data_IF_676080320730
#
_entry.id   IF_676080320730
#
_cell.length_a   1.000
_cell.length_b   1.000
_cell.length_c   1.000
_cell.angle_alpha   90.00
_cell.angle_beta   90.00
_cell.angle_gamma   90.00
#
_symmetry.space_group_name_H-M   'P 1'
#
loop_
_entity.id
_entity.type
_entity.pdbx_description
1 polymer ?
#
# COMPACT_ATOMS: atom_id res chain seq x y z
N UNK A 1 -4.82 12.18 2.43
CA UNK A 1 -4.22 12.21 1.18
C UNK A 1 -5.97 12.91 0.39
N UNK A 2 -5.62 13.53 -0.50
CA UNK A 2 -5.94 14.46 -1.70
C UNK A 2 -6.67 13.14 -2.48
N UNK A 3 -8.25 13.47 -2.04
CA UNK A 3 -9.62 12.33 -3.19
C UNK A 3 -9.71 13.43 -4.57
N UNK A 4 -9.47 13.07 -5.59
CA UNK A 4 -9.72 14.27 -6.76
C UNK A 4 -11.16 13.25 -7.61
N UNK A 5 -11.62 13.73 -7.93
CA UNK A 5 -12.76 13.58 -9.07
C UNK A 5 -12.54 14.09 -10.42
N UNK A 6 -12.83 13.55 -10.98
CA UNK A 6 -12.86 13.82 -12.73
C UNK A 6 -14.22 13.94 -13.10
N UNK A 7 -14.59 15.06 -13.43
CA UNK A 7 -15.66 14.84 -14.90
C UNK A 7 -15.39 15.47 -15.90
N UNK A 8 -15.76 14.78 -16.96
CA UNK A 8 -15.71 15.07 -18.46
C UNK A 8 -16.60 14.14 -19.58
N UNK A 9 -16.90 15.32 -20.50
CA UNK A 9 -17.82 14.33 -21.18
C UNK A 9 -17.11 13.37 -22.46
N UNK A 10 -18.29 12.26 -22.10
CA UNK A 10 -17.20 11.00 -22.69
C UNK A 10 -16.88 11.06 -24.32
N UNK A 11 -18.09 11.85 -25.17
CA UNK A 11 -17.55 11.82 -26.30
C UNK A 11 -16.90 13.60 -26.64
N UNK A 12 -16.25 14.05 -25.96
CA UNK A 12 -15.50 15.15 -25.71
C UNK A 12 -14.07 15.28 -25.54
N UNK A 13 -13.73 14.61 -24.33
CA UNK A 13 -12.75 14.74 -23.37
C UNK A 13 -12.36 12.86 -23.28
N UNK A 14 -12.58 11.63 -23.57
CA UNK A 14 -12.51 10.45 -23.18
C UNK A 14 -11.02 10.32 -23.08
N UNK A 15 -10.63 10.19 -24.45
CA UNK A 15 -8.72 10.06 -24.74
C UNK A 15 -8.10 10.40 -23.75
N UNK A 16 -8.33 12.11 -23.41
CA UNK A 16 -7.40 12.95 -22.41
C UNK A 16 -7.62 12.19 -21.00
N UNK A 17 -8.91 12.55 -21.01
CA UNK A 17 -9.36 11.79 -19.28
C UNK A 17 -9.13 10.39 -18.79
N UNK A 18 -8.89 9.33 -19.83
CA UNK A 18 -8.23 8.34 -19.16
C UNK A 18 -6.86 8.56 -19.24
N UNK A 19 -5.82 9.02 -20.17
CA UNK A 19 -4.78 9.39 -19.94
C UNK A 19 -3.89 10.09 -18.81
N UNK A 20 -5.25 11.46 -18.49
CA UNK A 20 -4.59 12.13 -17.32
C UNK A 20 -5.15 11.15 -15.97
N UNK A 21 -5.94 10.38 -16.14
CA UNK A 21 -6.72 9.56 -14.69
C UNK A 21 -5.36 8.57 -14.47
N UNK A 22 -4.91 7.85 -15.43
CA UNK A 22 -3.69 6.79 -15.15
C UNK A 22 -2.55 7.62 -14.13
N UNK A 23 -2.41 8.61 -14.77
CA UNK A 23 -1.39 9.78 -14.57
C UNK A 23 -1.51 10.34 -13.42
N UNK A 24 -2.95 10.21 -12.79
CA UNK A 24 -2.83 10.99 -11.84
C UNK A 24 -3.60 9.57 -10.25
N UNK A 25 -3.57 9.12 -10.97
CA UNK A 25 -3.30 7.33 -10.15
C UNK A 25 -2.23 6.69 -9.98
N UNK A 26 -1.20 7.45 -10.78
CA UNK A 26 -0.03 6.64 -10.65
C UNK A 26 0.55 7.81 -9.05
N UNK A 27 0.18 9.22 -9.15
CA UNK A 27 0.70 10.33 -8.15
C UNK A 27 0.04 10.43 -6.60
N UNK A 28 -1.48 9.77 -6.71
CA UNK A 28 -2.37 9.92 -5.48
C UNK A 28 -2.93 9.06 -5.10
N UNK A 29 -2.60 8.14 -5.90
CA UNK A 29 -3.29 6.49 -5.86
C UNK A 29 -4.41 6.14 -6.27
N UNK A 30 -5.16 4.57 -6.78
CA UNK A 30 -6.60 4.20 -7.10
C UNK A 30 -7.56 5.07 -6.78
N UNK A 31 -7.51 4.38 -5.15
CA UNK A 31 -8.60 4.55 -4.11
C UNK A 31 -9.50 6.20 -4.43
N UNK A 32 -7.75 7.08 -4.68
CA UNK A 32 -8.26 8.80 -4.25
C UNK A 32 -8.41 9.06 -5.75
N UNK A 33 -8.61 8.62 -6.85
CA UNK A 33 -8.84 9.14 -8.01
C UNK A 33 -10.13 8.60 -8.41
N UNK A 34 -11.48 9.42 -8.75
CA UNK A 34 -12.56 8.89 -9.12
C UNK A 34 -13.04 9.58 -10.97
N UNK A 35 -12.93 8.92 -11.50
CA UNK A 35 -13.11 9.17 -13.13
C UNK A 35 -14.35 9.34 -13.96
N UNK A 36 -15.22 10.36 -13.47
CA UNK A 36 -17.09 10.39 -14.15
C UNK A 36 -17.43 10.15 -12.68
N UNK A 37 -18.71 11.24 -12.88
CA UNK A 37 -19.68 10.97 -11.74
C UNK A 37 -20.19 9.35 -11.04
N UNK A 38 -20.37 9.01 -12.37
CA UNK A 38 -21.06 7.24 -12.00
C UNK A 38 -20.01 6.84 -11.13
N UNK A 39 -18.99 6.93 -10.61
CA UNK A 39 -17.81 6.07 -9.87
C UNK A 39 -17.94 6.54 -8.64
N UNK A 40 -19.46 7.90 -7.98
CA UNK A 40 -19.49 7.92 -7.28
C UNK A 40 -20.59 6.73 -6.59
N UNK A 41 -21.44 6.20 -7.12
CA UNK A 41 -22.04 5.68 -7.08
C UNK A 41 -22.26 4.11 -7.36
N UNK A 42 -22.22 3.12 -5.57
CA UNK A 42 -22.30 1.85 -5.84
C UNK A 42 -23.52 0.94 -6.48
N UNK A 43 -23.38 -0.11 -6.88
CA UNK A 43 -24.28 -0.88 -7.60
C UNK A 43 -25.93 -0.77 -6.55
N UNK A 44 -26.88 -0.45 -7.07
CA UNK A 44 -27.96 -0.72 -6.35
C UNK A 44 -28.14 0.77 -5.01
N UNK A 45 -27.22 1.68 -4.87
CA UNK A 45 -26.91 2.67 -4.02
C UNK A 45 -28.12 4.06 -4.72
N UNK A 46 -28.67 4.43 -3.78
CA UNK A 46 -29.77 5.87 -4.06
C UNK A 46 -28.28 6.90 -4.70
N UNK A 47 -28.37 7.65 -5.56
CA UNK A 47 -27.58 8.08 -6.02
C UNK A 47 -27.37 9.28 -5.28
N UNK A 48 -29.05 10.39 -4.55
CA UNK A 48 -28.47 11.18 -3.42
C UNK A 48 -27.83 10.90 -2.18
N UNK A 49 -27.82 9.94 -1.74
CA UNK A 49 -26.60 9.39 -0.84
C UNK A 49 -25.41 9.06 -0.82
N UNK A 50 -25.44 8.72 -2.44
CA UNK A 50 -23.91 7.88 -2.72
C UNK A 50 -22.81 9.86 -3.37
N UNK A 51 -23.94 10.97 -3.88
CA UNK A 51 -23.42 11.98 -4.04
C UNK A 51 -23.54 13.28 -2.38
N UNK A 52 -24.12 12.83 -1.77
CA UNK A 52 -23.97 13.71 -0.63
C UNK A 52 -22.58 13.20 0.28
N UNK A 53 -22.64 11.50 -0.06
CA UNK A 53 -21.24 10.85 0.59
C UNK A 53 -19.57 10.78 -0.13
N UNK A 54 -19.93 10.98 -1.55
CA UNK A 54 -19.04 10.97 -2.67
C UNK A 54 -18.51 12.65 -2.43
N UNK A 55 -19.46 13.71 -2.06
CA UNK A 55 -18.64 14.63 -2.18
C UNK A 55 -18.25 15.75 -1.03
N UNK A 56 -18.68 14.95 0.19
CA UNK A 56 -18.23 15.41 1.52
C UNK A 56 -16.67 14.91 1.60
N UNK A 57 -15.80 13.92 1.31
CA UNK A 57 -14.46 13.31 0.80
C UNK A 57 -13.82 14.05 -0.01
N UNK A 58 -13.92 14.56 -0.83
CA UNK A 58 -13.37 15.21 -2.02
C UNK A 58 -13.07 16.74 -2.02
N UNK A 59 -11.20 16.59 -2.23
CA UNK A 59 -10.58 17.96 -1.91
C UNK A 59 -10.49 18.38 -3.20
N UNK A 60 -10.39 17.59 -4.71
CA UNK A 60 -10.34 18.48 -6.10
C UNK A 60 -11.34 17.94 -6.58
N UNK A 61 -12.33 19.07 -7.42
CA UNK A 61 -12.96 17.93 -8.43
C UNK A 61 -12.47 18.65 -9.55
N UNK A 62 -11.37 18.16 -10.72
CA UNK A 62 -11.25 18.10 -12.46
C UNK A 62 -12.04 18.34 -13.25
N UNK A 63 -12.35 19.38 -14.04
CA UNK A 63 -13.59 19.61 -14.97
C UNK A 63 -12.70 19.61 -16.20
N UNK A 64 -12.55 18.43 -17.17
CA UNK A 64 -12.05 18.36 -18.35
C UNK A 64 -13.24 18.92 -19.54
N UNK A 65 -12.74 20.32 -19.94
CA UNK A 65 -13.40 20.87 -20.84
C UNK A 65 -12.65 20.82 -22.30
N UNK A 66 -13.09 20.30 -23.11
CA UNK A 66 -12.74 19.82 -24.61
C UNK A 66 -13.77 21.24 -25.45
N UNK A 67 -13.24 21.05 -26.57
CA UNK A 67 -13.77 22.05 -27.46
C UNK A 67 -15.44 21.89 -28.05
N UNK A 68 -16.19 20.85 -27.80
CA UNK A 68 -17.21 20.28 -27.61
C UNK A 68 -17.96 20.33 -26.59
N UNK A 69 -17.35 20.94 -25.62
CA UNK A 69 -17.93 20.96 -24.00
C UNK A 69 -19.10 21.51 -23.85
N UNK A 70 -19.62 22.67 -24.68
CA UNK A 70 -21.14 23.17 -24.27
C UNK A 70 -22.04 23.24 -25.65
N UNK A 71 -21.60 22.07 -26.28
CA UNK A 71 -22.78 21.81 -27.27
C UNK A 71 -23.87 20.72 -26.77
N UNK A 72 -24.80 21.15 -27.65
CA UNK A 72 -25.84 19.91 -27.11
C UNK A 72 -26.67 19.95 -25.68
N UNK A 73 -26.76 20.36 -25.47
CA UNK A 73 -27.41 20.87 -23.71
C UNK A 73 -27.29 20.05 -22.58
N UNK A 74 -26.68 19.33 -22.51
CA UNK A 74 -26.20 18.13 -21.51
C UNK A 74 -25.84 18.98 -20.19
N UNK A 75 -25.39 19.97 -20.09
CA UNK A 75 -25.08 21.04 -18.61
C UNK A 75 -26.66 21.29 -18.70
N UNK A 76 -27.72 21.76 -19.78
CA UNK A 76 -29.11 21.51 -18.99
C UNK A 76 -29.84 20.49 -18.65
N UNK A 77 -28.90 19.08 -18.81
CA UNK A 77 -30.08 17.92 -18.39
C UNK A 77 -29.68 17.88 -17.02
N UNK A 78 -31.50 18.02 -16.24
CA UNK A 78 -31.06 17.78 -14.59
C UNK A 78 -30.81 15.81 -14.85
N UNK A 79 -31.06 15.87 -15.75
CA UNK A 79 -30.38 14.08 -15.41
C UNK A 79 -29.54 13.60 -15.79
N UNK A 80 -28.90 14.54 -16.04
CA UNK A 80 -27.31 14.45 -16.05
C UNK A 80 -26.06 14.39 -14.72
N UNK A 81 -25.72 13.13 -14.60
CA UNK A 81 -24.64 13.02 -13.21
C UNK A 81 -23.66 13.70 -12.99
N UNK A 82 -23.20 13.71 -14.14
CA UNK A 82 -21.34 15.17 -14.18
C UNK A 82 -22.19 16.24 -14.38
N UNK A 83 -23.19 16.89 -14.15
CA UNK A 83 -23.88 17.90 -14.54
C UNK A 83 -24.35 18.46 -12.77
N UNK A 84 -25.31 17.27 -12.37
CA UNK A 84 -25.73 17.65 -10.78
C UNK A 84 -24.38 17.54 -10.10
N UNK A 85 -23.42 16.76 -10.26
CA UNK A 85 -22.35 16.77 -9.21
C UNK A 85 -21.53 18.02 -9.41
N UNK A 86 -21.23 18.80 -10.77
CA UNK A 86 -20.71 19.88 -10.50
C UNK A 86 -21.56 21.20 -10.04
N UNK A 87 -22.27 21.39 -10.13
CA UNK A 87 -23.28 21.46 -9.66
C UNK A 87 -23.56 21.89 -8.34
N UNK A 88 -24.00 20.86 -7.64
CA UNK A 88 -23.27 20.09 -6.14
C UNK A 88 -22.20 20.69 -5.78
N UNK A 89 -21.16 20.52 -6.42
CA UNK A 89 -19.98 20.98 -5.66
C UNK A 89 -19.34 22.65 -6.12
N UNK A 90 -19.84 23.54 -7.22
CA UNK A 90 -19.85 24.80 -7.62
C UNK A 90 -20.86 25.46 -5.99
N UNK A 91 -22.21 25.04 -5.70
CA UNK A 91 -23.15 25.32 -4.54
C UNK A 91 -22.53 25.08 -3.22
N UNK A 92 -21.72 24.23 -2.92
CA UNK A 92 -20.95 23.56 -2.31
C UNK A 92 -19.61 24.09 -1.64
N UNK A 93 -19.10 25.20 -2.56
CA UNK A 93 -17.91 25.78 -2.87
C UNK A 93 -16.68 24.93 -3.14
N UNK A 94 -16.97 23.48 -2.92
CA UNK A 94 -15.86 22.62 -3.02
C UNK A 94 -14.50 23.58 -4.57
N UNK A 95 -13.81 23.06 -4.31
CA UNK A 95 -12.50 23.61 -4.87
C UNK A 95 -12.88 22.90 -6.24
N UNK A 96 -12.95 23.12 -7.22
CA UNK A 96 -13.27 22.99 -8.81
C UNK A 96 -11.97 23.81 -9.07
N UNK A 97 -11.14 22.97 -10.38
CA UNK A 97 -10.34 23.66 -11.22
C UNK A 97 -10.93 22.87 -13.08
N UNK A 98 -10.97 23.98 -13.64
CA UNK A 98 -11.05 23.89 -14.93
C UNK A 98 -10.01 23.31 -15.29
N UNK A 99 -10.19 22.36 -16.22
CA UNK A 99 -8.56 21.83 -16.84
C UNK A 99 -9.74 22.04 -18.85
N UNK A 100 -8.77 22.89 -19.36
CA UNK A 100 -8.87 23.24 -21.23
C UNK A 100 -7.75 22.38 -21.73
N UNK A 101 -8.82 21.06 -22.39
CA UNK A 101 -7.90 20.18 -23.15
C UNK A 101 -8.30 20.85 -24.78
N UNK A 102 -7.02 20.70 -25.46
CA UNK A 102 -6.14 21.06 -26.88
C UNK A 102 -6.73 22.41 -27.37
N UNK A 103 -6.35 23.65 -26.06
CA UNK A 103 -6.55 24.83 -26.25
C UNK A 103 -8.41 25.13 -26.47
N UNK A 104 -9.02 24.29 -25.65
CA UNK A 104 -10.51 24.53 -25.52
C UNK A 104 -10.85 26.24 -25.10
N UNK A 105 -11.60 27.46 -25.06
CA UNK A 105 -12.01 28.25 -24.55
C UNK A 105 -13.13 27.74 -23.06
N UNK A 106 -12.63 28.35 -22.23
CA UNK A 106 -13.24 28.72 -21.41
C UNK A 106 -14.83 29.13 -21.34
N UNK A 107 -16.06 28.08 -20.96
CA UNK A 107 -17.11 28.64 -21.24
C UNK A 107 -17.30 30.10 -20.74
N UNK A 108 -18.60 30.60 -21.13
CA UNK A 108 -18.82 31.81 -20.75
C UNK A 108 -20.26 32.43 -20.36
N UNK A 109 -20.40 33.06 -19.35
CA UNK A 109 -22.08 32.60 -19.22
C UNK A 109 -22.74 32.58 -19.78
N UNK A 110 -23.29 33.07 -21.32
CA UNK A 110 -24.14 32.63 -22.07
C UNK A 110 -23.72 31.10 -22.49
N UNK A 111 -22.89 30.62 -22.34
CA UNK A 111 -22.97 29.21 -22.48
C UNK A 111 -23.33 28.21 -21.54
N UNK A 112 -23.61 28.61 -20.58
CA UNK A 112 -23.84 27.71 -19.04
C UNK A 112 -25.15 28.15 -18.66
N UNK A 113 -25.83 26.75 -18.42
CA UNK A 113 -26.99 27.33 -17.25
C UNK A 113 -26.50 28.11 -15.55
N UNK A 114 -27.60 28.66 -15.37
CA UNK A 114 -27.14 29.29 -14.17
C UNK A 114 -26.39 28.72 -12.71
N UNK A 115 -27.35 27.86 -13.11
CA UNK A 115 -26.04 26.81 -11.25
C UNK A 115 -24.98 26.75 -12.26
N UNK A 116 -24.35 26.89 -12.86
CA UNK A 116 -22.76 26.31 -13.23
C UNK A 116 -22.22 27.33 -13.33
N UNK A 117 -22.76 28.99 -13.37
CA UNK A 117 -21.87 30.06 -14.13
C UNK A 117 -20.81 30.44 -12.62
N UNK A 118 -20.60 29.57 -12.09
CA UNK A 118 -20.11 29.63 -10.70
C UNK A 118 -17.84 29.16 -11.13
N UNK A 119 -18.33 28.92 -12.05
CA UNK A 119 -17.83 27.44 -12.83
C UNK A 119 -16.72 28.58 -13.69
N UNK A 120 -17.07 30.10 -14.34
CA UNK A 120 -16.79 30.79 -15.10
C UNK A 120 -15.48 31.80 -14.12
N UNK A 121 -15.80 31.99 -13.09
CA UNK A 121 -15.17 32.58 -11.86
C UNK A 121 -13.72 31.36 -11.07
N UNK A 122 -13.76 30.78 -11.79
CA UNK A 122 -12.20 29.45 -11.04
C UNK A 122 -10.90 29.55 -11.94
N UNK A 123 -9.73 29.93 -11.83
CA UNK A 123 -8.72 29.78 -12.64
C UNK A 123 -8.68 28.17 -13.28
N UNK A 124 -8.46 28.28 -14.49
CA UNK A 124 -8.10 27.30 -15.47
C UNK A 124 -6.67 26.94 -15.57
N UNK A 125 -6.52 25.35 -16.16
CA UNK A 125 -5.04 25.16 -16.64
C UNK A 125 -5.55 24.15 -17.63
N UNK A 126 -4.24 24.78 -18.87
CA UNK A 126 -4.05 23.94 -20.09
C UNK A 126 -3.46 22.63 -20.17
N UNK A 127 -4.23 21.87 -20.95
CA UNK A 127 -3.67 20.59 -21.03
C UNK A 127 -3.60 20.00 -22.62
N UNK A 128 -2.10 20.10 -22.92
CA UNK A 128 -2.02 19.74 -24.79
C UNK A 128 -1.74 18.06 -24.77
N UNK A 129 -1.66 17.89 -25.90
CA UNK A 129 -1.45 16.07 -26.10
C UNK A 129 0.00 16.24 -25.94
N UNK A 130 0.78 17.06 -27.00
CA UNK A 130 1.78 17.56 -27.31
C UNK A 130 3.05 17.41 -26.11
N UNK A 131 2.75 18.15 -24.91
CA UNK A 131 3.04 18.50 -23.72
C UNK A 131 2.72 18.01 -22.43
N UNK A 132 1.77 17.05 -22.79
CA UNK A 132 1.40 16.19 -21.61
C UNK A 132 1.85 16.45 -20.51
N UNK A 133 3.17 15.24 -20.58
CA UNK A 133 3.48 15.42 -19.09
C UNK A 133 3.76 16.49 -18.01
N UNK A 134 4.02 17.30 -18.97
CA UNK A 134 4.53 18.71 -18.36
C UNK A 134 3.16 19.06 -17.87
N UNK A 135 1.99 19.19 -18.10
CA UNK A 135 1.27 20.15 -18.36
C UNK A 135 0.01 19.38 -17.24
N UNK A 136 0.58 17.89 -17.09
CA UNK A 136 -0.26 17.22 -16.15
C UNK A 136 0.85 17.28 -14.67
N UNK A 137 2.07 17.25 -15.09
CA UNK A 137 3.26 17.62 -13.44
C UNK A 137 2.19 19.03 -12.87
N UNK A 138 1.91 20.10 -13.83
CA UNK A 138 1.90 21.17 -13.37
C UNK A 138 0.44 21.54 -12.86
N UNK A 139 -0.48 20.35 -13.22
CA UNK A 139 -1.60 20.37 -12.55
C UNK A 139 -1.80 19.46 -11.03
N UNK A 140 -1.09 18.40 -11.15
CA UNK A 140 -0.41 17.86 -9.91
C UNK A 140 -0.08 18.96 -9.24
N UNK A 141 0.55 19.63 -9.45
CA UNK A 141 1.41 20.40 -8.12
C UNK A 141 0.35 21.07 -7.87
N UNK A 142 0.01 21.63 -8.42
CA UNK A 142 -1.14 22.85 -8.33
C UNK A 142 -2.40 22.27 -7.36
N UNK A 143 -2.90 20.98 -7.58
CA UNK A 143 -3.78 20.03 -7.05
C UNK A 143 -3.11 20.46 -5.26
N UNK A 144 -1.62 19.24 -5.32
CA UNK A 144 -1.17 19.15 -4.29
C UNK A 144 -0.57 20.18 -3.32
N UNK A 145 -0.24 21.37 -4.13
CA UNK A 145 -0.76 22.66 -3.10
C UNK A 145 -1.51 23.31 -3.00
N UNK A 146 -2.62 23.04 -3.21
CA UNK A 146 -4.37 23.98 -3.01
C UNK A 146 -4.48 22.78 -2.03
N UNK A 147 -3.88 21.71 -1.42
CA UNK A 147 -4.49 20.40 -0.59
C UNK A 147 -3.70 20.51 0.81
N UNK A 148 -2.48 21.04 0.62
CA UNK A 148 -1.45 21.46 1.91
C UNK A 148 -2.07 22.63 2.30
N UNK A 149 -1.89 21.91 3.86
CA UNK A 149 -2.37 23.63 4.75
C UNK A 149 -1.50 24.58 5.16
N UNK A 150 -1.55 25.76 4.60
CA UNK A 150 -1.22 26.70 5.06
C UNK A 150 -2.04 27.05 6.18
N UNK A 151 -1.47 27.50 7.37
CA UNK A 151 -1.94 28.35 8.89
C UNK A 151 -3.00 28.00 9.06
N UNK A 152 -3.31 27.48 10.36
CA UNK A 152 -3.70 27.59 11.92
C UNK A 152 -5.09 28.28 12.15
N UNK A 153 -6.43 27.04 11.50
CA UNK A 153 -7.51 27.44 11.91
C UNK A 153 -7.95 25.88 12.89
N UNK A 154 -7.90 25.82 13.95
CA UNK A 154 -8.45 24.64 15.23
C UNK A 154 -9.77 24.26 14.06
N UNK A 155 -9.74 23.00 13.45
CA UNK A 155 -11.11 22.19 13.17
C UNK A 155 -10.70 20.90 13.54
N UNK A 156 -11.11 20.09 14.47
CA UNK A 156 -11.63 18.89 14.28
C UNK A 156 -11.12 17.90 13.57
N UNK A 157 -10.17 16.63 13.91
CA UNK A 157 -9.89 15.71 13.60
C UNK A 157 -11.07 14.59 12.80
N UNK A 158 -10.61 14.33 11.62
CA UNK A 158 -11.98 13.59 11.02
C UNK A 158 -12.23 12.35 12.34
N UNK A 159 -13.45 12.49 12.37
CA UNK A 159 -13.95 10.89 13.23
C UNK A 159 -13.76 9.86 12.31
N UNK A 160 -12.68 9.28 12.61
CA UNK A 160 -12.61 7.63 12.70
C UNK A 160 -13.96 7.08 12.63
N UNK A 161 -14.11 6.18 11.27
CA UNK A 161 -15.50 5.37 11.27
C UNK A 161 -15.22 4.74 12.51
N UNK A 162 -16.66 4.96 13.45
CA UNK A 162 -16.82 4.47 14.68
C UNK A 162 -16.54 2.83 14.50
N UNK A 163 -15.36 2.49 14.99
CA UNK A 163 -14.76 0.92 16.28
C UNK A 163 -15.88 1.52 17.44
N UNK A 164 -16.61 0.72 17.47
CA UNK A 164 -17.14 0.50 18.42
C UNK A 164 -16.44 0.17 19.53
N UNK A 165 -16.01 0.71 20.72
CA UNK A 165 -14.76 0.64 21.55
C UNK A 165 -14.39 -1.16 21.83
N UNK A 166 -12.95 -0.79 20.95
CA UNK A 166 -11.75 -1.51 21.51
C UNK A 166 -10.43 -1.16 21.72
N UNK A 167 -9.59 -0.72 22.05
CA UNK A 167 -8.22 0.21 21.67
C UNK A 167 -7.86 -1.11 20.27
N UNK A 168 -7.41 -0.43 19.35
CA UNK A 168 -6.31 -1.48 17.99
C UNK A 168 -5.59 -1.61 18.95
N UNK A 169 -6.10 -3.12 19.37
CA UNK A 169 -4.86 -4.16 19.95
C UNK A 169 -4.36 -4.58 18.91
N UNK A 170 -2.87 -4.64 18.64
CA UNK A 170 -2.25 -5.10 17.44
C UNK A 170 -2.90 -6.23 17.03
N UNK A 171 -3.52 -6.23 15.18
CA UNK A 171 -3.58 -7.72 14.69
C UNK A 171 -5.32 -8.20 14.66
N UNK A 172 -6.32 -7.63 14.98
CA UNK A 172 -7.15 -7.79 14.25
C UNK A 172 -8.23 -6.45 13.57
N UNK A 173 -8.55 -6.84 12.18
CA UNK A 173 -9.25 -6.23 11.59
C UNK A 173 -10.85 -5.97 11.76
N UNK A 174 -11.52 -5.15 10.71
CA UNK A 174 -12.83 -5.08 11.08
C UNK A 174 -13.93 -5.67 10.76
N UNK A 175 -13.60 -7.31 10.75
CA UNK A 175 -14.41 -8.60 9.97
C UNK A 175 -13.56 -9.13 11.54
N UNK A 176 -13.35 -8.93 12.37
CA UNK A 176 -12.48 -9.57 13.70
C UNK A 176 -11.26 -10.69 13.09
N UNK A 177 -10.77 -10.46 12.21
CA UNK A 177 -9.88 -11.42 11.40
C UNK A 177 -8.38 -11.31 12.34
N UNK A 178 -7.48 -11.89 13.05
CA UNK A 178 -6.59 -11.99 13.41
C UNK A 178 -5.47 -11.58 12.12
N UNK A 179 -4.29 -11.18 12.51
CA UNK A 179 -3.55 -11.00 11.15
C UNK A 179 -2.74 -11.84 10.45
N UNK A 180 -2.40 -13.11 11.37
CA UNK A 180 -2.09 -14.37 10.80
C UNK A 180 -3.06 -14.85 9.86
N UNK A 181 -4.52 -14.72 10.06
CA UNK A 181 -5.63 -15.39 9.40
C UNK A 181 -5.59 -14.49 8.18
N UNK A 182 -5.02 -13.22 8.48
CA UNK A 182 -5.27 -12.22 7.01
C UNK A 182 -4.18 -12.64 6.01
N UNK A 183 -2.87 -12.47 6.73
CA UNK A 183 -1.99 -13.40 5.48
C UNK A 183 -2.18 -14.68 5.19
N UNK A 184 -3.05 -15.62 5.60
CA UNK A 184 -3.19 -16.86 5.37
C UNK A 184 -4.56 -16.46 3.88
N UNK A 185 -5.65 -16.07 4.31
CA UNK A 185 -6.22 -15.83 3.51
C UNK A 185 -6.03 -14.69 2.14
N UNK A 186 -5.02 -13.69 2.37
CA UNK A 186 -5.12 -13.10 1.49
C UNK A 186 -4.77 -12.87 -0.11
N UNK A 187 -3.45 -14.10 -0.07
CA UNK A 187 -3.81 -14.79 -1.84
C UNK A 187 -4.96 -15.05 -1.93
N UNK A 188 -5.67 -16.20 -1.79
CA UNK A 188 -6.71 -16.59 -2.05
C UNK A 188 -8.56 -15.49 -2.42
N UNK A 189 -8.07 -14.08 -1.90
CA UNK A 189 -9.15 -13.08 -2.66
C UNK A 189 -8.91 -12.95 -4.26
N UNK A 190 -7.39 -13.49 -4.73
CA UNK A 190 -7.18 -13.18 -6.51
C UNK A 190 -8.30 -14.43 -6.92
N UNK A 191 -8.88 -13.88 -8.04
CA UNK A 191 -9.68 -14.98 -8.70
C UNK A 191 -8.76 -15.93 -9.83
N UNK A 192 -7.26 -15.05 -9.86
CA UNK A 192 -6.23 -15.80 -10.47
C UNK A 192 -5.26 -16.47 -9.61
N UNK A 193 -5.77 -16.56 -8.61
CA UNK A 193 -4.73 -16.87 -7.59
C UNK A 193 -3.98 -18.32 -8.07
N UNK A 194 -4.40 -19.09 -8.21
CA UNK A 194 -4.02 -20.72 -8.55
C UNK A 194 -3.13 -20.32 -9.89
N UNK A 195 -2.92 -19.65 -11.08
CA UNK A 195 -2.22 -19.61 -12.02
C UNK A 195 -1.37 -19.13 -11.54
N UNK A 196 -1.43 -18.31 -10.81
CA UNK A 196 0.09 -17.22 -9.86
C UNK A 196 0.78 -17.89 -9.35
N UNK A 197 0.25 -18.87 -7.95
CA UNK A 197 1.10 -19.57 -7.37
C UNK A 197 1.58 -20.70 -7.79
N UNK A 198 0.65 -21.22 -8.65
CA UNK A 198 1.26 -22.06 -9.60
C UNK A 198 2.82 -22.08 -9.89
N UNK A 199 2.76 -20.77 -10.51
CA UNK A 199 4.33 -20.68 -11.42
C UNK A 199 5.12 -19.80 -10.12
N UNK A 200 4.84 -19.54 -8.92
CA UNK A 200 5.55 -19.16 -7.51
C UNK A 200 6.20 -20.59 -6.78
N UNK A 201 5.11 -21.83 -7.05
CA UNK A 201 5.49 -22.88 -6.71
C UNK A 201 6.68 -23.86 -7.85
N UNK A 202 5.85 -23.39 -8.99
CA UNK A 202 7.16 -24.23 -10.04
C UNK A 202 8.66 -23.74 -9.93
N UNK A 203 8.53 -22.12 -9.86
CA UNK A 203 9.95 -21.15 -9.62
C UNK A 203 10.42 -21.35 -8.66
N UNK A 204 9.92 -22.07 -7.30
CA UNK A 204 10.69 -22.17 -6.28
C UNK A 204 11.06 -23.97 -6.02
N UNK A 205 11.02 -24.52 -7.00
CA UNK A 205 11.77 -25.69 -7.49
C UNK A 205 13.05 -25.19 -7.83
N UNK A 206 13.19 -24.75 -8.48
CA UNK A 206 14.62 -24.06 -8.69
C UNK A 206 15.52 -23.73 -7.46
N UNK A 207 16.72 -24.07 -7.43
CA UNK A 207 17.37 -23.69 -5.95
C UNK A 207 18.01 -22.67 -6.37
N UNK A 208 17.89 -21.94 -5.00
CA UNK A 208 18.65 -20.51 -5.18
C UNK A 208 18.15 -19.52 -5.65
N UNK A 209 18.12 -19.51 -7.14
CA UNK A 209 17.60 -19.06 -7.87
C UNK A 209 15.76 -18.64 -8.16
N UNK A 210 15.11 -20.06 -7.69
CA UNK A 210 13.75 -19.17 -7.57
C UNK A 210 13.10 -18.78 -6.43
N UNK A 211 13.95 -19.22 -5.18
CA UNK A 211 14.19 -18.65 -4.26
C UNK A 211 14.05 -16.84 -4.11
N UNK A 212 15.14 -16.59 -5.05
CA UNK A 212 15.63 -15.56 -5.05
C UNK A 212 14.30 -14.77 -5.91
N UNK A 213 13.59 -15.56 -6.94
CA UNK A 213 12.40 -14.71 -7.81
C UNK A 213 11.54 -14.28 -7.14
N UNK A 214 10.92 -15.58 -5.95
CA UNK A 214 9.37 -15.67 -5.19
C UNK A 214 9.67 -14.59 -4.30
N UNK A 215 10.57 -14.47 -4.25
CA UNK A 215 11.44 -13.33 -2.47
C UNK A 215 11.00 -11.80 -3.15
N UNK A 216 11.50 -11.90 -4.37
CA UNK A 216 10.95 -10.11 -4.55
C UNK A 216 9.68 -10.38 -5.55
N UNK A 217 9.07 -11.33 -6.00
CA UNK A 217 7.84 -11.62 -6.33
C UNK A 217 6.75 -11.14 -5.49
N UNK A 218 7.37 -11.61 -3.66
CA UNK A 218 6.63 -11.16 -2.10
C UNK A 218 7.49 -9.97 -1.92
N UNK A 219 8.37 -9.07 -2.48
CA UNK A 219 8.96 -8.08 -2.12
C UNK A 219 7.29 -6.73 -2.90
N UNK A 220 7.31 -7.05 -3.81
CA UNK A 220 6.43 -6.47 -5.53
C UNK A 220 4.42 -6.61 -4.71
N UNK A 221 4.51 -7.63 -4.03
CA UNK A 221 3.47 -8.11 -3.52
C UNK A 221 3.05 -7.37 -2.20
N UNK A 222 4.38 -7.38 -1.41
CA UNK A 222 3.99 -6.24 0.06
C UNK A 222 3.76 -4.74 -0.52
N UNK A 223 4.38 -4.39 -1.92
CA UNK A 223 4.21 -3.03 -2.00
C UNK A 223 2.57 -2.60 -2.59
N UNK A 224 2.43 -3.72 -3.40
CA UNK A 224 0.74 -3.69 -3.89
C UNK A 224 -0.03 -3.28 -2.45
N UNK A 225 0.20 -4.45 -1.50
CA UNK A 225 -0.48 -4.34 -0.10
C UNK A 225 -0.17 -2.82 0.52
N UNK A 226 0.28 -2.07 0.72
CA UNK A 226 1.06 -1.09 1.07
C UNK A 226 0.09 0.52 0.09
N UNK A 227 -0.46 0.00 -0.92
CA UNK A 227 -0.96 0.89 -2.01
C UNK A 227 -2.40 0.89 -2.36
N UNK A 228 -2.91 -0.55 -1.43
CA UNK A 228 -4.16 -1.03 -1.32
C UNK A 228 -4.71 -1.74 -2.34
N UNK A 229 -3.59 -2.32 -2.75
CA UNK A 229 -3.72 -4.03 -3.72
C UNK A 229 -3.92 -4.92 -3.15
N UNK A 230 -4.57 -5.69 -2.98
CA UNK A 230 -4.87 -6.88 -2.63
C UNK A 230 -4.51 -8.31 -3.33
N UNK A 231 -4.43 -8.09 -4.61
CA UNK A 231 -4.53 -9.04 -5.45
C UNK A 231 -2.48 -9.29 -5.41
N UNK A 232 -2.67 -10.61 -6.38
CA UNK A 232 -1.31 -11.07 -6.29
C UNK A 232 -0.55 -11.04 -7.49
N UNK A 233 0.86 -10.18 -7.39
CA UNK A 233 1.46 -9.81 -9.35
C UNK A 233 1.16 -10.51 -10.06
N UNK A 234 1.05 -10.14 -11.32
CA UNK A 234 1.23 -11.34 -12.37
C UNK A 234 2.81 -11.17 -12.93
N UNK A 235 2.98 -12.61 -13.39
CA UNK A 235 4.14 -12.58 -13.60
C UNK A 235 5.02 -12.15 -15.09
N UNK A 236 4.91 -11.21 -15.13
CA UNK A 236 5.34 -9.77 -15.90
C UNK A 236 6.83 -9.50 -16.32
N UNK A 237 7.15 -9.05 -14.81
CA UNK A 237 8.67 -8.58 -14.71
C UNK A 237 9.49 -9.72 -13.33
N UNK A 238 9.68 -10.87 -14.09
CA UNK A 238 10.71 -11.91 -13.70
C UNK A 238 11.99 -11.22 -13.19
N UNK A 239 12.42 -10.16 -13.96
CA UNK A 239 13.67 -9.74 -13.82
C UNK A 239 14.34 -8.83 -12.92
N UNK A 240 12.48 -7.80 -12.39
CA UNK A 240 12.81 -7.13 -11.57
C UNK A 240 12.64 -7.85 -10.58
N UNK A 241 11.06 -8.36 -10.77
CA UNK A 241 11.42 -9.35 -9.02
C UNK A 241 12.77 -10.09 -8.94
N UNK A 242 13.69 -11.23 -9.73
CA UNK A 242 15.02 -11.19 -8.97
C UNK A 242 15.62 -10.14 -9.25
N UNK A 243 15.56 -9.12 -9.28
CA UNK A 243 16.91 -8.25 -8.77
C UNK A 243 16.22 -7.70 -7.15
N UNK A 244 14.99 -7.35 -7.19
CA UNK A 244 13.95 -7.50 -5.89
C UNK A 244 14.92 -8.55 -4.81
N UNK A 245 14.63 -9.58 -4.91
CA UNK A 245 14.82 -10.43 -4.42
C UNK A 245 16.30 -11.00 -3.62
N UNK A 246 17.45 -11.00 -4.84
CA UNK A 246 18.19 -10.47 -4.74
C UNK A 246 18.86 -9.59 -3.49
N UNK A 247 18.60 -8.19 -3.76
CA UNK A 247 18.66 -7.26 -2.52
C UNK A 247 17.98 -7.42 -1.42
N UNK A 248 17.01 -7.91 -1.00
CA UNK A 248 16.09 -8.63 0.33
C UNK A 248 17.20 -9.48 0.48
N UNK A 249 17.22 -10.76 -0.09
CA UNK A 249 18.26 -11.79 0.47
C UNK A 249 19.76 -11.56 0.92
N UNK A 250 20.83 -10.37 0.01
CA UNK A 250 21.91 -9.71 0.34
C UNK A 250 21.31 -9.25 1.96
N UNK A 251 20.59 -7.98 1.95
CA UNK A 251 20.33 -7.32 3.18
C UNK A 251 19.95 -8.12 4.00
N UNK A 252 19.25 -9.52 4.32
CA UNK A 252 18.83 -10.31 4.90
C UNK A 252 19.98 -11.07 5.46
N UNK A 253 20.94 -11.21 4.70
CA UNK A 253 22.37 -12.22 4.82
C UNK A 253 23.39 -11.32 5.59
N UNK A 254 23.55 -9.76 5.13
CA UNK A 254 24.17 -8.89 6.28
C UNK A 254 23.86 -8.54 7.39
N UNK A 255 22.50 -8.31 7.58
CA UNK A 255 22.13 -8.47 8.86
C UNK A 255 21.98 -9.32 10.03
N UNK A 256 21.50 -11.08 9.18
CA UNK A 256 22.00 -12.10 10.02
C UNK A 256 23.75 -12.26 10.41
N UNK A 257 24.02 -11.85 9.25
CA UNK A 257 25.44 -12.29 9.51
C UNK A 257 26.08 -11.34 10.66
N UNK A 258 25.97 -9.85 10.86
CA UNK A 258 26.56 -9.02 11.77
C UNK A 258 25.59 -9.13 12.94
N UNK A 259 24.43 -10.07 13.29
CA UNK A 259 24.12 -10.47 14.41
C UNK A 259 24.48 -11.90 14.81
N UNK A 260 24.83 -12.90 13.92
CA UNK A 260 26.01 -13.94 13.78
C UNK A 260 26.76 -13.78 14.52
N UNK A 261 28.14 -12.78 14.46
CA UNK A 261 29.48 -12.28 14.59
C UNK A 261 28.83 -12.25 16.34
N UNK A 262 27.99 -11.12 16.54
CA UNK A 262 27.64 -10.90 18.13
C UNK A 262 27.29 -11.98 18.62
N UNK A 263 26.24 -12.82 18.35
CA UNK A 263 26.58 -14.58 18.42
C UNK A 263 27.36 -15.54 19.17
N UNK A 264 28.45 -15.51 18.28
CA UNK A 264 29.53 -16.27 18.16
C UNK A 264 30.77 -15.74 18.89
N UNK A 265 30.70 -14.60 19.23
CA UNK A 265 31.72 -14.17 20.20
C UNK A 265 30.77 -14.30 21.44
N UNK A 266 29.45 -14.25 21.89
CA UNK A 266 29.23 -14.24 23.18
C UNK A 266 29.14 -15.83 23.48
N UNK A 267 28.94 -16.90 22.61
CA UNK A 267 29.04 -18.10 22.66
C UNK A 267 30.53 -18.25 23.11
N UNK A 268 31.55 -18.18 22.24
CA UNK A 268 33.09 -18.07 23.09
C UNK A 268 33.13 -17.68 24.29
N UNK A 269 33.21 -16.46 24.56
CA UNK A 269 33.08 -15.66 26.50
C UNK A 269 32.53 -16.97 27.08
N UNK A 270 31.49 -17.53 27.00
CA UNK A 270 30.51 -17.91 27.42
C UNK A 270 31.74 -19.38 28.07
N UNK A 271 31.55 -20.02 26.68
CA UNK A 271 32.58 -21.02 26.37
C UNK A 271 33.84 -21.71 27.50
N UNK A 272 34.48 -20.47 27.28
CA UNK A 272 35.66 -20.32 28.00
C UNK A 272 35.32 -20.04 29.67
N UNK A 273 34.27 -19.44 30.07
CA UNK A 273 34.09 -19.67 31.49
C UNK A 273 33.66 -20.85 32.02
N UNK A 274 32.64 -21.27 31.35
CA UNK A 274 32.11 -23.42 31.48
C UNK A 274 33.29 -23.87 31.71
N UNK A 275 34.56 -24.21 30.48
CA UNK A 275 35.59 -24.29 30.93
C UNK A 275 36.57 -24.09 32.45
N UNK A 276 36.16 -23.15 32.71
CA UNK A 276 36.53 -22.92 34.14
C UNK A 276 36.40 -23.82 35.47
N UNK A 277 35.93 -24.48 35.20
CA UNK A 277 35.25 -25.70 36.35
C UNK A 277 34.01 -25.24 37.71
N UNK A 278 33.58 -24.18 37.26
CA UNK A 278 32.45 -23.84 38.48
C UNK A 278 30.95 -24.44 38.55
N UNK A 279 30.87 -25.61 38.77
CA UNK A 279 29.68 -26.47 38.80
C UNK A 279 28.05 -25.52 38.81
N UNK A 280 27.86 -24.59 39.73
CA UNK A 280 26.72 -24.51 39.85
C UNK A 280 26.61 -23.14 39.42
N UNK A 281 27.64 -22.21 38.70
CA UNK A 281 27.93 -21.16 38.07
C UNK A 281 27.53 -21.35 36.23
N UNK A 282 28.47 -22.69 36.53
CA UNK A 282 27.81 -23.15 34.79
C UNK A 282 26.49 -23.45 34.23
N UNK A 283 25.24 -24.04 35.45
CA UNK A 283 23.60 -24.10 34.89
C UNK A 283 23.39 -23.00 34.97
N UNK A 284 23.32 -21.62 35.82
CA UNK A 284 22.87 -20.05 35.65
C UNK A 284 23.51 -19.51 34.19
N UNK A 285 24.86 -20.29 34.23
CA UNK A 285 25.61 -19.39 32.72
C UNK A 285 25.12 -19.99 31.34
N UNK A 286 24.44 -21.09 31.42
CA UNK A 286 23.86 -21.78 30.21
C UNK A 286 22.40 -21.11 30.22
N UNK A 287 21.68 -21.16 31.21
CA UNK A 287 20.28 -20.49 31.01
C UNK A 287 20.75 -19.12 30.36
N UNK A 288 21.57 -17.69 30.95
CA UNK A 288 21.53 -16.51 30.70
C UNK A 288 22.35 -16.58 29.22
N UNK A 289 23.65 -17.86 28.74
CA UNK A 289 23.40 -17.85 27.64
C UNK A 289 22.00 -17.90 26.46
N UNK A 290 21.44 -19.05 26.65
CA UNK A 290 20.37 -19.42 25.99
C UNK A 290 18.94 -18.02 26.12
N UNK A 291 18.89 -17.52 27.38
CA UNK A 291 18.40 -16.22 27.05
C UNK A 291 18.56 -15.20 25.99
N UNK A 292 19.74 -14.75 25.87
CA UNK A 292 20.83 -14.27 25.53
C UNK A 292 20.72 -14.45 23.78
N UNK A 293 20.93 -15.55 23.66
CA UNK A 293 20.52 -16.23 22.28
C UNK A 293 19.11 -15.85 21.36
N UNK A 294 18.29 -15.87 22.66
CA UNK A 294 16.92 -16.19 22.29
C UNK A 294 16.90 -14.75 22.16
N UNK A 295 17.28 -13.89 22.33
CA UNK A 295 17.44 -12.24 22.79
C UNK A 295 17.63 -11.74 21.05
N UNK A 296 18.71 -12.05 20.97
CA UNK A 296 19.47 -12.24 19.42
C UNK A 296 18.82 -12.51 18.32
N UNK A 297 17.89 -13.53 18.49
CA UNK A 297 17.21 -14.56 17.51
C UNK A 297 16.17 -13.21 16.74
N UNK A 298 15.46 -13.14 18.32
CA UNK A 298 13.98 -11.90 18.35
C UNK A 298 14.62 -10.87 17.62
N UNK A 299 16.12 -10.09 17.53
CA UNK A 299 16.73 -9.30 17.62
C UNK A 299 16.82 -8.84 16.17
N UNK A 300 17.88 -10.52 15.21
CA UNK A 300 18.04 -10.72 13.65
C UNK A 300 15.56 -10.67 13.30
N UNK A 301 15.30 -11.03 13.94
CA UNK A 301 14.12 -11.11 13.35
C UNK A 301 13.25 -9.90 12.93
N UNK A 302 13.23 -9.02 14.14
CA UNK A 302 12.97 -7.76 14.61
C UNK A 302 13.52 -6.56 13.65
N UNK A 303 15.00 -6.76 13.38
CA UNK A 303 15.35 -5.64 12.84
C UNK A 303 15.43 -6.60 11.19
N UNK A 304 15.10 -7.50 10.51
CA UNK A 304 15.27 -8.38 9.23
C UNK A 304 13.88 -8.05 8.85
N UNK A 305 12.68 -8.31 9.73
CA UNK A 305 11.29 -7.53 9.06
C UNK A 305 11.52 -6.16 9.24
N UNK A 306 11.52 -5.41 9.55
CA UNK A 306 12.06 -3.46 9.74
C UNK A 306 12.43 -3.20 8.56
N UNK A 307 13.83 -4.14 8.01
CA UNK A 307 14.32 -3.52 6.86
C UNK A 307 14.36 -3.75 5.49
N UNK A 308 13.33 -4.82 5.46
CA UNK A 308 12.62 -5.72 4.41
C UNK A 308 11.00 -4.54 4.44
N UNK A 309 10.89 -4.04 5.56
CA UNK A 309 9.69 -3.34 5.29
C UNK A 309 10.10 -1.80 4.84
N UNK A 310 11.06 -1.50 5.55
CA UNK A 310 11.44 0.04 4.63
C UNK A 310 12.14 0.00 3.20
N UNK A 311 12.65 -1.62 3.13
CA UNK A 311 12.92 -1.63 1.81
C UNK A 311 11.94 -1.56 0.81
N UNK A 312 10.98 -2.05 1.20
CA UNK A 312 9.39 -2.38 0.73
C UNK A 312 9.04 -0.60 0.25
N UNK A 313 9.20 0.08 1.24
CA UNK A 313 8.55 1.50 1.02
C UNK A 313 9.83 2.60 0.34
N UNK A 314 10.86 2.18 0.85
CA UNK A 314 11.84 3.19 0.08
C UNK A 314 12.26 2.49 -1.40
N UNK A 315 12.17 1.55 -1.69
CA UNK A 315 13.11 0.78 -2.82
C UNK A 315 14.67 0.41 -2.89
N UNK A 316 15.19 1.35 -1.70
CA UNK A 316 16.96 2.09 -1.58
C UNK A 316 17.43 0.57 -0.73
N UNK A 317 18.33 0.20 -1.06
CA UNK A 317 19.22 -0.83 -0.39
C UNK A 317 19.70 -0.37 1.22
N UNK A 318 19.93 0.49 1.12
CA UNK A 318 20.52 0.83 2.10
C UNK A 318 19.67 1.07 3.22
N UNK A 319 17.94 1.04 2.92
CA UNK A 319 17.55 0.38 4.19
C UNK A 319 17.82 -0.73 5.13
N UNK A 320 18.58 -1.60 4.74
CA UNK A 320 19.16 -2.83 5.01
C UNK A 320 20.64 -2.50 5.94
N UNK A 321 20.92 -1.49 5.13
CA UNK A 321 22.64 -0.91 6.18
C UNK A 321 22.10 0.61 7.36
N UNK A 322 20.78 0.90 7.12
CA UNK A 322 20.59 1.92 7.91
C UNK A 322 20.29 1.53 9.66
N UNK A 323 21.34 0.98 9.83
CA UNK A 323 21.00 0.02 11.67
C UNK A 323 20.82 0.84 12.39
N UNK A 324 21.09 2.16 12.62
CA UNK A 324 20.30 3.35 13.03
C UNK A 324 19.15 3.64 13.31
N UNK A 325 18.37 3.38 12.36
CA UNK A 325 16.93 4.21 12.11
C UNK A 325 16.21 2.78 12.01
N UNK A 326 16.61 1.88 11.42
CA UNK A 326 16.37 0.10 12.00
C UNK A 326 15.95 0.15 13.42
N UNK A 327 17.08 0.37 14.32
CA UNK A 327 16.62 -0.05 15.96
C UNK A 327 16.58 0.91 16.31
N UNK A 328 15.84 2.29 15.66
CA UNK A 328 15.26 3.35 16.41
C UNK A 328 13.30 2.72 16.12
N UNK A 329 13.61 2.32 15.20
CA UNK A 329 11.90 1.82 14.42
C UNK A 329 11.36 0.53 15.38
N UNK A 330 12.45 -0.47 15.72
CA UNK A 330 12.24 -1.93 16.58
C UNK A 330 11.89 -0.91 18.27
N UNK A 331 12.87 0.09 18.71
CA UNK A 331 13.00 -0.18 19.83
C UNK A 331 11.59 1.30 20.40
N UNK A 332 11.08 1.83 18.92
CA UNK A 332 9.84 3.20 19.14
C UNK A 332 8.69 2.18 19.27
N UNK A 333 8.31 1.06 18.60
CA UNK A 333 7.36 -0.10 17.62
C UNK A 333 7.28 -1.15 18.93
N UNK A 334 8.26 -1.18 19.67
CA UNK A 334 8.07 -3.02 20.41
C UNK A 334 7.14 -3.33 21.02
N UNK A 335 6.20 -2.67 21.22
CA UNK A 335 5.06 -2.69 21.81
C UNK A 335 4.17 -3.70 20.87
N UNK A 336 4.29 -2.86 19.55
CA UNK A 336 3.35 -3.57 18.08
C UNK A 336 3.70 -4.59 17.97
N UNK A 337 5.59 -4.67 17.84
CA UNK A 337 6.01 -5.85 17.54
C UNK A 337 5.68 -7.12 17.74
N UNK A 338 5.30 -6.72 19.33
CA UNK A 338 5.43 -8.29 20.40
C UNK A 338 4.08 -9.29 19.68
N UNK A 339 3.03 -8.67 19.87
CA UNK A 339 2.02 -8.96 19.27
C UNK A 339 2.16 -9.88 17.82
N UNK A 340 2.67 -8.83 17.29
CA UNK A 340 3.13 -9.47 15.73
C UNK A 340 3.96 -10.23 15.87
N UNK A 341 5.36 -10.53 16.14
CA UNK A 341 6.10 -12.25 16.18
C UNK A 341 5.19 -13.19 17.10
N UNK A 342 3.78 -12.86 17.85
CA UNK A 342 2.62 -14.02 18.25
C UNK A 342 2.30 -14.60 16.78
N UNK A 343 1.28 -13.67 16.24
CA UNK A 343 0.83 -13.94 14.67
C UNK A 343 2.19 -14.75 13.70
N UNK A 344 3.52 -14.57 13.57
CA UNK A 344 4.17 -14.76 12.68
C UNK A 344 4.58 -16.03 13.25
N UNK A 345 4.46 -16.48 14.42
CA UNK A 345 4.76 -17.94 15.25
C UNK A 345 3.44 -18.65 14.48
N UNK A 346 2.41 -18.29 15.47
CA UNK A 346 1.53 -18.92 15.13
C UNK A 346 1.08 -19.32 13.36
N UNK A 347 1.62 -18.66 12.51
CA UNK A 347 1.23 -18.68 10.99
C UNK A 347 2.01 -19.48 10.51
N UNK A 348 3.87 -19.44 10.88
CA UNK A 348 4.90 -20.64 10.27
C UNK A 348 4.03 -21.96 10.99
N UNK A 349 3.65 -22.06 12.34
CA UNK A 349 3.44 -23.59 13.50
C UNK A 349 1.89 -24.28 11.93
N UNK A 350 0.97 -23.32 12.04
CA UNK A 350 -0.10 -23.89 11.29
C UNK A 350 0.47 -23.97 9.44
N UNK A 351 0.87 -23.13 9.26
CA UNK A 351 1.43 -23.14 7.55
C UNK A 351 2.58 -24.70 7.10
N UNK A 352 3.79 -24.51 8.62
CA UNK A 352 4.18 -25.90 8.75
C UNK A 352 3.49 -27.04 8.83
N UNK A 353 2.54 -26.91 9.89
CA UNK A 353 1.48 -28.35 9.53
C UNK A 353 1.04 -28.69 7.87
N UNK A 354 0.22 -27.68 7.57
CA UNK A 354 -0.07 -28.34 6.00
C UNK A 354 0.49 -28.11 5.00
N UNK A 355 1.69 -27.70 5.33
CA UNK A 355 3.11 -28.23 4.61
C UNK A 355 3.48 -29.88 4.84
N UNK A 356 3.43 -30.04 5.73
CA UNK A 356 3.63 -31.62 6.21
C UNK A 356 2.86 -32.14 5.73
N UNK A 357 1.68 -32.08 5.65
CA UNK A 357 0.24 -33.04 5.37
C UNK A 357 0.38 -32.74 4.10
N UNK A 358 0.72 -31.70 3.40
CA UNK A 358 0.64 -31.87 1.96
C UNK A 358 1.78 -32.66 1.28
N UNK A 359 3.10 -32.78 1.71
CA UNK A 359 4.23 -33.98 1.68
C UNK A 359 3.36 -35.20 1.85
N UNK A 360 3.02 -35.68 2.83
CA UNK A 360 2.79 -36.73 3.46
C UNK A 360 2.01 -37.31 2.61
N UNK A 361 0.96 -36.62 2.04
CA UNK A 361 0.04 -37.03 0.82
C UNK A 361 1.05 -37.39 -0.73
N UNK A 362 1.05 -36.42 -0.75
CA UNK A 362 1.49 -35.81 -2.69
C UNK A 362 2.69 -34.31 -2.44
N UNK A 363 3.45 -34.48 -3.03
CA UNK A 363 4.42 -33.85 -3.43
C UNK A 363 4.04 -32.22 -4.38
N UNK A 364 3.18 -32.46 -5.11
CA UNK A 364 2.55 -31.11 -5.44
C UNK A 364 2.03 -30.19 -4.58
N UNK A 365 0.82 -30.67 -4.03
CA UNK A 365 -0.04 -30.07 -2.85
C UNK A 365 1.06 -29.36 -1.67
N UNK A 366 2.39 -30.05 -1.39
CA UNK A 366 3.12 -29.51 -0.39
C UNK A 366 3.54 -28.49 -0.87
N UNK A 367 4.06 -28.30 -1.85
CA UNK A 367 4.64 -27.20 -2.61
C UNK A 367 4.18 -26.19 -3.11
N UNK A 368 2.50 -26.58 -3.74
CA UNK A 368 1.82 -25.60 -3.99
C UNK A 368 1.16 -24.52 -2.07
N UNK A 369 1.29 -25.51 -1.10
CA UNK A 369 0.91 -24.72 0.26
C UNK A 369 2.00 -24.11 0.88
N UNK A 370 3.87 -24.45 0.25
CA UNK A 370 5.16 -23.97 0.57
C UNK A 370 5.01 -22.31 0.01
N UNK A 371 4.29 -22.21 -1.19
CA UNK A 371 4.36 -21.34 -2.28
C UNK A 371 3.15 -20.40 -1.35
N UNK A 372 2.12 -20.41 -1.09
CA UNK A 372 1.26 -19.70 -0.58
C UNK A 372 1.52 -19.27 1.00
N UNK A 373 2.47 -20.15 1.81
CA UNK A 373 3.14 -19.94 2.49
C UNK A 373 4.00 -18.67 2.93
N UNK A 374 5.62 -18.96 1.55
CA UNK A 374 5.64 -17.60 1.16
C UNK A 374 5.47 -16.69 0.90
N UNK A 375 4.20 -16.40 0.14
CA UNK A 375 3.81 -15.22 -0.52
C UNK A 375 3.01 -14.68 0.55
N UNK A 376 2.10 -14.98 0.72
CA UNK A 376 1.51 -14.99 2.26
C UNK A 376 2.04 -13.97 3.74
N UNK A 377 3.36 -14.68 3.22
CA UNK A 377 4.34 -13.92 4.76
C UNK A 377 4.72 -12.68 4.58
N UNK A 378 4.56 -12.24 3.00
CA UNK A 378 4.90 -10.70 2.64
C UNK A 378 3.47 -9.95 3.47
N UNK A 379 2.45 -10.40 3.47
CA UNK A 379 1.71 -9.42 4.36
C UNK A 379 1.97 -9.02 5.86
N UNK A 380 3.21 -9.96 6.58
CA UNK A 380 3.31 -9.26 7.50
C UNK A 380 4.53 -8.29 7.37
N UNK A 381 5.00 -8.05 6.22
CA UNK A 381 5.82 -7.04 6.19
C UNK A 381 5.49 -5.96 5.66
N UNK A 382 3.96 -5.51 4.70
CA UNK A 382 3.02 -5.15 4.52
C UNK A 382 3.03 -4.23 6.07
N UNK A 383 2.48 -5.09 6.47
CA UNK A 383 1.59 -4.48 7.70
C UNK A 383 2.89 -4.09 8.87
N UNK A 384 3.62 -4.36 8.75
CA UNK A 384 4.85 -4.00 9.68
C UNK A 384 5.35 -2.17 8.58
N UNK A 385 5.21 -2.34 7.38
CA UNK A 385 5.59 -1.07 7.21
C UNK A 385 4.64 -0.31 6.97
N UNK A 386 3.19 -0.59 6.88
CA UNK A 386 1.63 0.33 7.37
C UNK A 386 1.95 1.03 8.87
N UNK A 387 2.57 0.08 9.78
CA UNK A 387 2.67 1.15 11.27
C UNK A 387 3.98 1.63 11.51
N UNK A 388 4.89 1.86 10.87
CA UNK A 388 6.08 2.25 10.88
C UNK A 388 6.06 3.98 9.79
N UNK A 389 5.09 3.81 9.00
CA UNK A 389 4.92 5.24 8.28
C UNK A 389 3.61 5.69 9.12
N UNK A 390 2.64 5.24 10.04
CA UNK A 390 1.41 5.94 10.86
C UNK A 390 2.52 6.05 12.16
N UNK A 391 3.57 6.06 12.15
CA UNK A 391 4.68 6.27 13.28
C UNK A 391 5.41 7.63 12.95
N UNK A 392 5.55 7.76 11.68
CA UNK A 392 6.53 8.75 10.61
C UNK A 392 7.98 8.18 11.08
N UNK A 393 8.14 7.01 10.72
CA UNK A 393 9.34 6.09 11.09
C UNK A 393 9.82 5.65 9.28
#
# INVERSE_FOLDING_TARGET
MARILMLYRKNDAKSIAGRLGDFLVTRFGERNVLLGAEKLIGVGEDFQDALERGTRGVDAILVLIGKAWTEGGWLSSAEDYDSIVLNTALSEKLRVVPVLVEGAPMPTAADLPEALLGLTRRMSMNLYEDTFREDAEKLVNAVQASIAPGKAVDVRKPKEPSSSGVPMMAGIDSDNNPLFMRAMTNPFKDSEWISKIAVAALLSLIPIVGTVIVSGYGVRYARGLLQGDSTLPKWDDIGGDAGRGLSALIGLFIVSFAFGIVSAVLVGIISAIFLSGRGALNAIGALLLLAVQLGLLVSVFSFGITAVARYVTTDNFSAFLDFGNNWKAVNTLWRRLLPMFGHVLIYGFIMGILIAIGFAFFVIPGWIIAAVASVGGYYFVAEWARQMQQANL
#
